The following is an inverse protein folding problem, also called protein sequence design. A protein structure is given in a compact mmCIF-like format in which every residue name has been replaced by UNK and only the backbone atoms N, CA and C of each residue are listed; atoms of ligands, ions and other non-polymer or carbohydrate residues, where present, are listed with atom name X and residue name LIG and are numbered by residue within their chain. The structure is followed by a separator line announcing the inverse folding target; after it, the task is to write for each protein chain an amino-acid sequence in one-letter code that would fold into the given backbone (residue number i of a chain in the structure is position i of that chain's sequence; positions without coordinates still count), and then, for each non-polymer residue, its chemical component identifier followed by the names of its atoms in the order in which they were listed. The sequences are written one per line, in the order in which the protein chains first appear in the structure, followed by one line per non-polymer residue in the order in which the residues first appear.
data_IF_640346585297
#
_entry.id   IF_640346585297
#
_cell.length_a   1.000
_cell.length_b   1.000
_cell.length_c   1.000
_cell.angle_alpha   90.00
_cell.angle_beta   90.00
_cell.angle_gamma   90.00
#
_symmetry.space_group_name_H-M   'P 1'
#
loop_
_entity.id
_entity.type
_entity.pdbx_description
1 polymer ?
#
# COMPACT_ATOMS: atom_id res chain seq x y z
N UNK A 1 -17.04 15.21 17.42
CA UNK A 1 -18.34 16.26 17.02
C UNK A 1 -18.11 17.32 17.78
N UNK A 2 -18.98 18.59 17.38
CA UNK A 2 -18.45 19.86 18.30
C UNK A 2 -20.31 20.16 18.12
N UNK A 3 -20.87 20.27 19.28
CA UNK A 3 -22.30 20.71 19.48
C UNK A 3 -22.02 22.15 20.58
N UNK A 4 -22.94 22.92 19.57
CA UNK A 4 -23.27 24.34 20.17
C UNK A 4 -24.49 24.58 20.53
N UNK A 5 -24.76 24.39 21.64
CA UNK A 5 -26.21 25.12 22.36
C UNK A 5 -26.57 26.65 22.51
N UNK A 6 -27.41 27.21 22.00
CA UNK A 6 -27.57 28.67 21.71
C UNK A 6 -28.93 28.82 22.60
N UNK A 7 -28.58 29.81 23.36
CA UNK A 7 -29.54 30.61 24.34
C UNK A 7 -30.10 31.66 23.47
N UNK A 8 -31.20 32.06 24.06
CA UNK A 8 -32.05 33.04 23.15
C UNK A 8 -31.43 34.39 23.04
N UNK A 9 -30.74 34.81 24.08
CA UNK A 9 -29.94 35.87 24.15
C UNK A 9 -28.79 36.01 23.34
N UNK A 10 -28.35 35.19 22.37
CA UNK A 10 -27.18 34.89 21.35
C UNK A 10 -26.66 34.67 21.90
N UNK A 11 -26.27 34.12 22.94
CA UNK A 11 -24.67 33.58 23.82
C UNK A 11 -24.68 32.23 23.21
N UNK A 12 -23.87 31.48 23.38
CA UNK A 12 -23.45 29.47 22.81
C UNK A 12 -22.35 28.92 23.73
N UNK A 13 -22.83 28.41 24.00
CA UNK A 13 -21.76 27.15 24.44
C UNK A 13 -21.17 26.11 23.55
N UNK A 14 -20.20 25.49 23.88
CA UNK A 14 -19.44 25.01 22.59
C UNK A 14 -18.34 23.45 23.51
N UNK A 15 -19.61 22.26 22.76
CA UNK A 15 -18.50 21.31 23.76
C UNK A 15 -17.90 20.07 22.33
N UNK A 16 -17.05 19.75 22.82
CA UNK A 16 -16.29 18.78 21.50
C UNK A 16 -15.89 17.95 22.35
N UNK A 17 -16.39 16.25 21.59
CA UNK A 17 -16.21 15.46 21.70
C UNK A 17 -15.71 14.34 20.58
N UNK A 18 -14.47 13.83 20.87
CA UNK A 18 -14.00 12.47 19.98
C UNK A 18 -14.52 11.28 20.13
N UNK A 19 -15.13 10.41 19.19
CA UNK A 19 -15.47 9.26 19.58
C UNK A 19 -14.75 7.98 18.49
N UNK A 20 -13.92 7.13 18.90
CA UNK A 20 -13.73 6.16 17.23
C UNK A 20 -14.51 5.32 16.93
N UNK A 21 -14.77 5.70 15.74
CA UNK A 21 -15.33 5.07 14.60
C UNK A 21 -14.79 4.03 13.45
N UNK A 22 -15.58 3.00 13.57
CA UNK A 22 -15.05 2.44 12.60
C UNK A 22 -16.13 1.90 11.35
N UNK A 23 -15.99 2.58 10.27
CA UNK A 23 -16.98 2.21 9.06
C UNK A 23 -17.27 0.83 8.88
N UNK A 24 -15.91 -0.22 8.91
CA UNK A 24 -16.13 -1.30 8.04
C UNK A 24 -16.17 -2.57 9.50
N UNK A 25 -16.29 -3.51 9.50
CA UNK A 25 -16.41 -4.71 10.22
C UNK A 25 -15.17 -5.17 10.27
N UNK A 26 -14.38 -5.15 9.30
CA UNK A 26 -12.65 -5.59 9.31
C UNK A 26 -12.19 -4.98 8.03
N UNK A 27 -10.57 -4.68 8.48
CA UNK A 27 -9.54 -4.15 8.00
C UNK A 27 -8.69 -4.70 7.03
N UNK A 28 -8.42 -4.69 5.73
CA UNK A 28 -7.14 -5.44 5.07
C UNK A 28 -5.63 -4.40 5.46
N UNK A 29 -4.65 -5.22 5.70
CA UNK A 29 -3.38 -4.38 5.87
C UNK A 29 -2.31 -4.82 4.69
N UNK A 30 -1.48 -4.15 3.97
CA UNK A 30 -0.83 -4.90 3.08
C UNK A 30 0.84 -4.29 3.83
N UNK A 31 2.26 -5.60 3.95
CA UNK A 31 3.04 -5.36 4.58
C UNK A 31 3.82 -5.75 2.83
N UNK A 32 4.85 -4.54 2.63
CA UNK A 32 6.14 -4.58 1.41
C UNK A 32 6.97 -5.65 2.37
N UNK A 33 7.58 -6.49 1.16
CA UNK A 33 9.14 -6.92 1.82
C UNK A 33 9.63 -5.57 1.52
N UNK A 34 11.02 -5.66 2.72
CA UNK A 34 12.58 -5.05 3.02
C UNK A 34 12.45 -5.39 1.14
N UNK A 35 12.95 -4.19 0.36
CA UNK A 35 14.15 -4.13 -1.01
C UNK A 35 15.44 -4.91 -0.76
N UNK A 36 15.96 -5.09 -1.93
CA UNK A 36 17.18 -5.61 -1.79
C UNK A 36 17.78 -4.60 -2.57
N UNK A 37 17.29 -3.28 -3.29
CA UNK A 37 17.81 -2.69 -4.33
C UNK A 37 18.09 -1.23 -3.65
N UNK A 38 18.41 -0.41 -4.45
CA UNK A 38 18.58 0.80 -3.61
C UNK A 38 17.29 1.74 -3.09
N UNK A 39 17.64 2.38 -1.87
CA UNK A 39 16.90 3.04 -1.44
C UNK A 39 15.30 1.92 -1.10
N UNK A 40 15.34 1.15 -0.92
CA UNK A 40 14.67 -0.64 -0.65
C UNK A 40 13.89 -0.65 -1.66
N UNK A 41 14.11 -0.83 -3.01
CA UNK A 41 13.52 -0.86 -4.43
C UNK A 41 13.51 -2.18 -4.19
N UNK A 42 12.29 -3.18 -4.84
CA UNK A 42 12.14 -4.31 -4.84
C UNK A 42 12.88 -4.85 -6.87
N UNK A 43 13.18 -5.59 -7.03
CA UNK A 43 13.88 -5.87 -8.04
C UNK A 43 12.82 -7.27 -9.07
N UNK A 44 13.12 -6.71 -10.04
CA UNK A 44 12.07 -7.13 -11.48
C UNK A 44 12.99 -8.21 -11.89
N UNK A 45 12.15 -9.69 -12.49
CA UNK A 45 12.71 -11.10 -12.33
C UNK A 45 12.61 -12.14 -11.13
N UNK A 46 12.05 -11.45 -10.26
CA UNK A 46 12.16 -11.89 -8.96
C UNK A 46 11.08 -11.85 -8.06
N UNK A 47 10.77 -13.14 -7.44
CA UNK A 47 9.69 -13.57 -6.53
C UNK A 47 9.80 -12.75 -5.39
N UNK A 48 8.89 -11.72 -5.16
CA UNK A 48 8.00 -11.10 -3.73
C UNK A 48 7.10 -11.36 -2.95
N UNK A 49 7.53 -11.98 -1.86
CA UNK A 49 6.59 -12.12 -1.30
C UNK A 49 5.81 -10.76 -0.41
N UNK A 50 4.74 -10.59 -0.72
CA UNK A 50 4.09 -9.65 -0.18
C UNK A 50 3.14 -10.33 0.95
N UNK A 51 3.00 -9.48 2.26
CA UNK A 51 2.34 -10.03 3.47
C UNK A 51 1.07 -9.40 3.49
N UNK A 52 -0.28 -9.77 3.71
CA UNK A 52 -1.56 -9.12 4.17
C UNK A 52 -2.09 -9.77 5.56
N UNK A 53 -2.43 -8.97 6.40
CA UNK A 53 -2.87 -9.00 7.57
C UNK A 53 -4.71 -8.38 7.61
N UNK A 54 -5.68 -8.91 8.34
CA UNK A 54 -6.50 -8.73 8.29
C UNK A 54 -7.28 -8.56 9.71
N UNK A 55 -7.90 -7.83 10.31
CA UNK A 55 -8.07 -7.79 11.38
C UNK A 55 -9.42 -7.48 11.76
N UNK A 56 -10.76 -7.66 12.84
CA UNK A 56 -11.68 -7.01 12.98
C UNK A 56 -11.40 -4.97 13.20
N UNK A 57 -12.29 -4.83 13.68
CA UNK A 57 -12.96 -3.65 14.33
C UNK A 57 -11.98 -2.84 15.36
N UNK A 58 -12.19 -4.10 16.31
CA UNK A 58 -11.00 -4.13 17.72
C UNK A 58 -9.29 -4.15 17.34
N UNK A 59 -9.56 -4.75 16.16
CA UNK A 59 -7.78 -4.61 15.81
C UNK A 59 -7.07 -6.71 15.95
N UNK A 60 -8.13 -7.18 16.60
CA UNK A 60 -8.25 -8.49 16.29
C UNK A 60 -8.00 -9.20 15.40
N UNK A 61 -7.12 -10.30 15.00
CA UNK A 61 -6.67 -11.05 13.53
C UNK A 61 -7.84 -11.77 13.31
N UNK A 62 -8.39 -12.35 12.45
CA UNK A 62 -9.66 -12.61 11.76
C UNK A 62 -9.49 -12.96 10.35
N UNK A 63 -9.71 -13.99 9.86
CA UNK A 63 -9.93 -14.91 9.08
C UNK A 63 -11.22 -14.35 7.89
N UNK A 64 -10.51 -14.08 6.72
CA UNK A 64 -10.98 -13.77 5.37
C UNK A 64 -10.82 -15.16 4.22
N UNK A 65 -12.30 -15.15 3.52
CA UNK A 65 -12.18 -15.86 2.88
C UNK A 65 -11.88 -15.29 1.16
N UNK A 66 -12.16 -14.39 0.76
CA UNK A 66 -12.52 -13.80 0.00
C UNK A 66 -11.82 -11.83 -0.40
N UNK A 67 -10.48 -12.11 -0.45
CA UNK A 67 -9.40 -11.22 -0.63
C UNK A 67 -9.33 -11.33 -2.05
N UNK A 68 -9.85 -9.52 -2.92
CA UNK A 68 -9.09 -9.36 -4.27
C UNK A 68 -7.42 -8.91 -3.82
N UNK A 69 -6.82 -8.76 -4.38
CA UNK A 69 -5.14 -8.24 -5.19
C UNK A 69 -5.20 -8.09 -6.15
N UNK A 70 -5.29 -7.06 -6.67
CA UNK A 70 -4.85 -5.47 -7.91
C UNK A 70 -3.94 -5.26 -7.93
N UNK A 71 -2.71 -5.30 -8.56
CA UNK A 71 -1.75 -4.70 -9.04
C UNK A 71 -1.82 -3.51 -10.25
N UNK A 72 -1.29 -2.48 -10.19
CA UNK A 72 -1.42 -1.26 -11.64
C UNK A 72 -0.25 -0.93 -11.36
N UNK A 73 0.02 -0.73 -12.71
CA UNK A 73 1.42 0.04 -13.21
C UNK A 73 1.23 1.33 -13.09
N UNK A 74 1.95 2.31 -12.13
CA UNK A 74 1.49 4.04 -12.28
C UNK A 74 2.09 3.96 -13.36
N UNK A 75 1.55 5.08 -14.55
CA UNK A 75 2.52 5.67 -15.61
C UNK A 75 2.85 6.96 -14.89
N UNK A 76 4.16 7.54 -14.97
CA UNK A 76 4.88 8.33 -15.14
C UNK A 76 3.53 10.10 -14.76
N UNK A 77 2.93 9.93 -15.76
CA UNK A 77 2.26 11.35 -16.32
C UNK A 77 1.43 11.50 -15.07
N UNK A 78 0.40 10.74 -14.73
CA UNK A 78 -0.04 10.20 -13.44
C UNK A 78 0.25 10.91 -12.35
N UNK A 79 1.53 10.86 -11.67
CA UNK A 79 2.19 11.24 -10.75
C UNK A 79 2.17 12.12 -10.62
N UNK A 80 2.75 12.90 -11.53
CA UNK A 80 3.43 14.57 -11.84
C UNK A 80 2.04 15.35 -11.82
N UNK A 81 0.96 15.13 -12.31
CA UNK A 81 -0.27 15.54 -12.91
C UNK A 81 -0.96 15.45 -10.96
N UNK A 82 -0.90 14.74 -10.38
CA UNK A 82 -1.77 14.56 -8.80
C UNK A 82 -0.73 14.35 -7.94
N UNK A 83 -0.44 15.74 -7.12
CA UNK A 83 0.12 15.82 -6.15
C UNK A 83 -0.52 15.82 -4.67
N UNK A 84 -0.95 14.71 -4.81
CA UNK A 84 -1.85 14.58 -3.16
C UNK A 84 -2.80 12.47 -3.37
N UNK A 85 -2.96 12.67 -2.07
CA UNK A 85 -3.29 11.62 -1.49
C UNK A 85 -4.60 10.47 -2.02
N UNK A 86 -4.77 10.98 -3.67
CA UNK A 86 -5.75 10.33 -4.37
C UNK A 86 -5.99 9.37 -5.28
N UNK A 87 -5.21 8.02 -4.76
CA UNK A 87 -4.85 6.75 -5.37
C UNK A 87 -5.92 5.99 -5.50
N UNK A 88 -7.10 6.47 -4.83
CA UNK A 88 -8.33 6.37 -5.18
C UNK A 88 -9.27 6.38 -5.99
N UNK A 89 -8.76 7.68 -6.58
CA UNK A 89 -8.90 8.56 -7.74
C UNK A 89 -8.28 7.14 -9.71
N UNK A 90 -6.79 6.94 -9.08
CA UNK A 90 -6.09 6.41 -10.33
C UNK A 90 -7.02 4.87 -10.44
N UNK A 91 -7.57 4.58 -9.81
CA UNK A 91 -8.37 2.74 -9.83
C UNK A 91 -10.20 2.88 -10.15
N UNK A 92 -10.16 4.06 -10.40
CA UNK A 92 -11.33 4.83 -10.29
C UNK A 92 -11.82 4.54 -12.08
N UNK A 93 -11.04 5.41 -13.01
CA UNK A 93 -11.26 5.66 -14.35
C UNK A 93 -10.35 4.55 -14.83
N UNK A 94 -11.55 4.13 -16.04
CA UNK A 94 -11.94 3.12 -16.56
C UNK A 94 -10.75 2.50 -17.50
N UNK A 95 -9.55 3.08 -17.82
CA UNK A 95 -8.76 3.10 -18.96
C UNK A 95 -7.06 2.20 -18.37
N UNK A 96 -7.50 1.47 -17.03
CA UNK A 96 -6.24 0.90 -16.05
C UNK A 96 -6.67 -0.42 -16.15
N UNK A 97 -6.33 -1.56 -17.09
CA UNK A 97 -6.45 -2.73 -16.58
C UNK A 97 -4.99 -3.26 -15.69
N UNK A 98 -5.53 -4.14 -14.52
CA UNK A 98 -4.74 -4.39 -13.68
C UNK A 98 -3.90 -4.91 -14.18
N UNK A 99 -2.14 -5.05 -14.35
CA UNK A 99 -1.12 -5.56 -14.58
C UNK A 99 -1.12 -7.19 -14.10
N UNK A 100 -1.85 -7.32 -12.68
CA UNK A 100 -2.05 -8.42 -11.99
C UNK A 100 -2.94 -8.62 -11.46
N UNK A 101 -4.09 -9.53 -11.29
CA UNK A 101 -5.06 -9.54 -10.47
C UNK A 101 -5.11 -10.89 -9.85
N UNK A 102 -5.58 -11.63 -8.33
CA UNK A 102 -5.62 -12.70 -7.67
C UNK A 102 -7.19 -12.58 -6.63
N UNK A 103 -7.49 -13.65 -6.39
CA UNK A 103 -7.86 -13.81 -5.15
C UNK A 103 -7.35 -14.26 -3.74
N UNK A 104 -7.15 -14.18 -3.14
CA UNK A 104 -6.27 -14.91 -1.92
C UNK A 104 -7.42 -15.04 -0.62
N UNK A 105 -6.90 -15.58 0.66
CA UNK A 105 -7.87 -15.88 1.60
C UNK A 105 -6.54 -15.74 2.55
N UNK A 106 -7.10 -14.83 4.24
CA UNK A 106 -6.48 -14.91 5.22
C UNK A 106 -6.87 -15.91 6.18
N UNK A 107 -5.90 -16.57 7.24
CA UNK A 107 -6.27 -17.73 7.85
C UNK A 107 -5.67 -16.98 9.26
N UNK A 108 -6.46 -16.73 10.41
CA UNK A 108 -6.05 -16.42 11.90
C UNK A 108 -4.97 -14.77 11.40
N UNK A 109 -5.77 -14.15 10.67
CA UNK A 109 -5.31 -12.56 10.09
C UNK A 109 -4.26 -12.49 9.18
N UNK A 110 -3.62 -13.67 8.98
CA UNK A 110 -2.41 -13.95 7.91
C UNK A 110 -2.76 -14.37 6.67
N UNK A 111 -2.04 -13.58 5.29
CA UNK A 111 -2.18 -13.82 4.05
C UNK A 111 -0.93 -13.63 3.38
N UNK A 112 -0.58 -14.14 1.86
CA UNK A 112 0.28 -13.61 1.77
C UNK A 112 0.25 -14.06 -0.11
N UNK A 113 1.04 -13.20 -1.02
CA UNK A 113 0.62 -13.74 -1.95
C UNK A 113 2.42 -13.38 -2.98
N UNK A 114 2.21 -13.88 -4.05
CA UNK A 114 3.69 -13.68 -4.74
C UNK A 114 3.46 -12.75 -5.84
N UNK A 115 4.00 -11.41 -5.90
CA UNK A 115 4.19 -10.62 -6.89
C UNK A 115 5.54 -10.69 -7.42
N UNK A 116 5.77 -10.88 -8.99
CA UNK A 116 6.52 -10.57 -9.71
C UNK A 116 6.77 -9.79 -10.93
N UNK A 117 7.50 -8.89 -11.13
CA UNK A 117 7.31 -8.25 -12.58
C UNK A 117 8.10 -8.65 -13.26
N UNK A 118 8.60 -9.07 -14.94
CA UNK A 118 9.50 -9.16 -15.42
C UNK A 118 9.69 -7.96 -16.45
N UNK A 119 11.09 -8.39 -16.80
CA UNK A 119 11.40 -7.45 -17.78
C UNK A 119 10.57 -8.17 -19.16
N UNK A 120 10.65 -6.09 -19.87
CA UNK A 120 10.86 -4.75 -19.84
C UNK A 120 10.32 -4.25 -19.06
N UNK A 121 9.00 -4.82 -18.07
CA UNK A 121 8.36 -4.06 -17.05
C UNK A 121 9.42 -3.83 -16.05
N UNK A 122 9.13 -2.41 -15.29
CA UNK A 122 9.46 -1.50 -14.18
C UNK A 122 9.20 -0.38 -14.03
N UNK A 123 9.56 0.43 -12.82
CA UNK A 123 8.54 1.49 -12.13
C UNK A 123 7.76 1.58 -11.12
N UNK A 124 6.96 2.46 -10.92
CA UNK A 124 6.10 2.55 -9.76
C UNK A 124 4.75 1.50 -9.61
N UNK A 125 4.54 0.60 -9.03
CA UNK A 125 3.43 -0.28 -9.27
C UNK A 125 2.05 0.12 -7.79
N UNK A 126 1.46 0.18 -7.62
CA UNK A 126 0.15 0.40 -6.67
C UNK A 126 -0.50 -1.29 -6.62
N UNK A 127 -0.16 -1.57 -5.77
CA UNK A 127 -0.96 -2.75 -4.77
C UNK A 127 -2.26 -2.46 -4.24
N UNK A 128 -3.22 -3.25 -4.22
CA UNK A 128 -4.41 -2.58 -3.60
C UNK A 128 -5.18 -3.95 -3.37
N UNK A 129 -5.54 -4.13 -2.27
CA UNK A 129 -6.23 -5.16 -1.17
C UNK A 129 -7.33 -4.94 -1.08
N UNK A 130 -8.75 -5.48 -1.60
CA UNK A 130 -10.08 -5.39 -1.38
C UNK A 130 -10.44 -6.07 -0.46
N UNK A 131 -10.90 -6.21 0.76
CA UNK A 131 -11.73 -7.13 1.43
C UNK A 131 -13.58 -7.18 0.99
N UNK A 132 -13.37 -8.16 0.18
CA UNK A 132 -14.81 -7.99 -0.30
C UNK A 132 -16.41 -8.45 0.63
N UNK A 133 -15.67 -8.74 1.68
CA UNK A 133 -16.75 -9.27 2.87
C UNK A 133 -17.18 -7.89 3.64
N UNK A 134 -16.31 -6.68 3.82
CA UNK A 134 -16.46 -5.77 4.49
C UNK A 134 -16.52 -4.75 3.66
N UNK A 135 -15.72 -4.17 2.27
CA UNK A 135 -15.88 -3.29 1.57
C UNK A 135 -14.47 -2.82 1.50
N UNK A 136 -13.94 -2.90 2.82
CA UNK A 136 -12.40 -2.24 3.00
C UNK A 136 -11.31 -2.39 1.93
N UNK A 137 -10.83 -1.31 1.49
CA UNK A 137 -9.75 -1.30 0.45
C UNK A 137 -8.54 -0.89 0.77
N UNK A 138 -7.23 -1.09 0.76
CA UNK A 138 -5.97 -0.77 0.83
C UNK A 138 -4.98 -0.62 -0.11
N UNK A 139 -4.46 0.40 0.27
CA UNK A 139 -3.17 0.48 -1.27
C UNK A 139 -1.70 0.58 -0.81
N UNK A 140 -0.71 -0.08 -1.42
CA UNK A 140 0.54 0.63 -0.88
C UNK A 140 1.63 0.70 -2.37
N UNK A 141 2.20 1.26 -2.31
CA UNK A 141 3.12 1.35 -3.26
C UNK A 141 4.60 1.45 -3.40
N UNK A 142 5.17 0.78 -4.49
CA UNK A 142 6.03 0.16 -4.84
C UNK A 142 6.71 0.39 -5.74
N UNK A 143 8.41 0.80 -5.56
CA UNK A 143 8.92 0.78 -6.94
C UNK A 143 10.02 -0.37 -7.48
N UNK A 144 9.92 -1.00 -8.45
CA UNK A 144 10.43 -2.36 -8.48
C UNK A 144 11.41 -1.73 -9.67
N UNK A 145 12.75 -1.95 -10.08
CA UNK A 145 13.89 -1.77 -10.75
C UNK A 145 14.62 -3.02 -11.08
N UNK A 146 15.25 -2.84 -12.38
CA UNK A 146 16.25 -3.27 -12.74
C UNK A 146 17.29 -4.25 -11.78
N UNK A 147 17.65 -5.45 -11.91
CA UNK A 147 18.76 -5.99 -10.83
C UNK A 147 20.37 -4.86 -11.51
N UNK A 148 20.64 -4.69 -12.30
CA UNK A 148 21.40 -3.85 -12.97
C UNK A 148 22.58 -2.99 -12.22
N UNK A 149 21.37 -2.41 -11.58
CA UNK A 149 22.37 -0.67 -10.55
C UNK A 149 22.36 -1.56 -9.38
N UNK A 150 22.55 -2.76 -8.88
CA UNK A 150 23.39 -3.18 -7.79
C UNK A 150 24.66 -2.81 -8.01
N UNK A 151 25.66 -2.52 -9.43
CA UNK A 151 26.88 -2.51 -9.96
C UNK A 151 27.59 -1.32 -9.95
N UNK A 152 27.13 -0.45 -8.53
CA UNK A 152 27.68 0.81 -8.61
C UNK A 152 29.72 -0.06 -8.23
N UNK A 153 30.79 0.68 -8.06
CA UNK A 153 31.91 0.24 -8.41
C UNK A 153 31.75 0.02 -6.34
N UNK A 154 32.05 -0.87 -6.32
CA UNK A 154 32.57 -1.50 -4.81
C UNK A 154 33.73 -0.54 -4.86
N UNK A 155 33.89 0.48 -3.89
CA UNK A 155 35.08 1.23 -3.21
C UNK A 155 36.22 0.74 -2.66
N UNK A 156 37.23 -0.32 -3.91
CA UNK A 156 38.00 -0.57 -3.45
C UNK A 156 38.65 0.31 -2.66
N UNK A 157 38.88 0.02 -1.13
CA UNK A 157 39.85 0.91 -0.27
C UNK A 157 41.29 0.81 -0.98
N UNK A 158 41.35 1.44 -1.28
CA UNK A 158 43.18 1.48 -2.11
C UNK A 158 44.06 1.50 -0.51
N UNK A 159 44.53 0.23 -0.06
CA UNK A 159 45.07 0.71 1.12
C UNK A 159 46.64 1.27 0.74
N UNK A 160 46.51 2.51 1.34
CA UNK A 160 47.57 3.22 1.16
C UNK A 160 48.98 2.79 1.76
N UNK A 161 49.83 2.59 0.64
CA UNK A 161 51.34 1.97 1.36
C UNK A 161 52.19 2.54 1.84
N UNK A 162 51.92 2.90 3.13
CA UNK A 162 53.10 3.74 3.87
C UNK A 162 54.43 2.97 3.72
N UNK A 163 55.72 4.31 3.25
CA UNK A 163 56.88 4.09 2.62
C UNK A 163 57.20 4.41 3.99
#
# INVERSE_FOLDING_TARGET
FICRVFEEGGNFSIDRFSLPYSPYKSYAGIKMPEGEGYAGTLVTDTNHIINIATVDEDGKPISRNKLTVKVYKVQWRWWWDHYGDDLGQYVGDQYHQPYFSKEISTVNGKGQFVLRVNRPDWGRFLVRVTDNESGHTTGETVYIDWPAWQGGPRKTTARALQF
#
